data_IF_248642314689
#
_entry.id   IF_248642314689
#
_cell.length_a   1.000
_cell.length_b   1.000
_cell.length_c   1.000
_cell.angle_alpha   90.00
_cell.angle_beta   90.00
_cell.angle_gamma   90.00
#
_symmetry.space_group_name_H-M   'P 1'
#
loop_
_entity.id
_entity.type
_entity.pdbx_description
1 polymer ?
#
# COMPACT_ATOMS: atom_id res chain seq x y z
N UNK A 1 3.40 17.50 14.30
CA UNK A 1 3.02 16.92 12.94
C UNK A 1 2.40 15.47 13.27
N UNK A 2 1.58 14.93 12.76
CA UNK A 2 1.20 13.73 12.47
C UNK A 2 2.08 13.01 12.05
N UNK A 3 2.98 11.65 12.34
CA UNK A 3 3.76 10.89 12.03
C UNK A 3 3.16 9.50 11.67
N UNK A 4 3.68 9.19 10.44
CA UNK A 4 3.71 7.79 9.85
C UNK A 4 4.77 6.85 9.72
N UNK A 5 4.80 5.92 10.32
CA UNK A 5 5.18 4.54 10.84
C UNK A 5 4.83 3.89 9.23
N UNK A 6 5.96 3.43 9.06
CA UNK A 6 5.73 2.05 7.23
C UNK A 6 6.88 1.13 7.84
N UNK A 7 6.24 -0.25 8.02
CA UNK A 7 7.01 -1.28 7.67
C UNK A 7 6.63 -1.98 6.28
N UNK A 8 7.81 -2.43 5.83
CA UNK A 8 7.39 -3.15 4.63
C UNK A 8 9.14 -3.84 3.68
N UNK A 9 9.10 -4.32 2.83
CA UNK A 9 10.23 -4.98 2.40
C UNK A 9 10.89 -3.83 1.53
N UNK A 10 11.68 -3.64 1.22
CA UNK A 10 12.69 -2.85 0.07
C UNK A 10 13.67 -4.20 -0.38
N UNK A 11 13.27 -4.15 -2.19
CA UNK A 11 14.01 -5.15 -2.92
C UNK A 11 14.18 -4.23 -4.46
N UNK A 12 15.22 -5.42 -4.82
CA UNK A 12 15.10 -5.04 -6.20
C UNK A 12 14.01 -5.72 -6.92
N UNK A 13 13.75 -4.90 -7.97
CA UNK A 13 12.34 -5.82 -8.74
C UNK A 13 13.23 -5.91 -9.99
N UNK A 14 12.68 -7.26 -10.56
CA UNK A 14 13.09 -7.67 -12.43
C UNK A 14 11.92 -7.68 -12.92
N UNK A 15 11.34 -6.67 -13.81
CA UNK A 15 9.65 -6.39 -13.99
C UNK A 15 9.96 -6.78 -15.98
N UNK A 16 9.15 -8.06 -16.31
CA UNK A 16 8.87 -8.07 -17.85
C UNK A 16 7.16 -7.69 -17.64
N UNK A 17 6.91 -6.84 -18.98
CA UNK A 17 5.51 -6.81 -19.80
C UNK A 17 5.71 -6.68 -20.90
N UNK A 18 4.61 -6.59 -21.21
CA UNK A 18 4.08 -6.69 -23.00
C UNK A 18 4.65 -5.40 -23.36
N UNK A 19 5.31 -4.42 -22.72
CA UNK A 19 6.09 -3.16 -23.24
C UNK A 19 7.52 -3.02 -23.25
N UNK A 20 8.15 -4.38 -22.43
CA UNK A 20 9.66 -4.12 -22.71
C UNK A 20 9.71 -4.94 -21.08
N UNK A 21 10.74 -4.82 -20.68
CA UNK A 21 11.78 -5.15 -19.81
C UNK A 21 12.17 -4.47 -18.62
N UNK A 22 12.36 -4.30 -17.59
CA UNK A 22 13.24 -3.55 -16.52
C UNK A 22 14.66 -4.52 -16.16
N UNK A 23 15.06 -3.68 -16.18
CA UNK A 23 16.65 -3.83 -14.97
C UNK A 23 16.37 -4.13 -14.14
N UNK A 24 17.20 -4.52 -13.09
CA UNK A 24 16.80 -4.57 -11.32
C UNK A 24 17.16 -3.13 -11.29
N UNK A 25 15.74 -2.60 -10.35
CA UNK A 25 15.12 -1.43 -9.87
C UNK A 25 14.43 -1.61 -8.41
N UNK A 26 14.60 0.17 -8.40
CA UNK A 26 13.86 0.29 -7.05
C UNK A 26 12.55 -0.94 -6.86
N UNK A 27 12.76 -1.34 -6.11
CA UNK A 27 11.12 -2.49 -5.76
C UNK A 27 10.62 -2.49 -4.49
N UNK A 28 10.33 -3.10 -3.99
CA UNK A 28 9.24 -3.67 -2.80
C UNK A 28 8.48 -2.62 -2.12
N UNK A 29 7.65 -3.46 -0.84
CA UNK A 29 6.13 -2.27 -0.49
C UNK A 29 6.41 -1.40 0.13
N UNK A 30 7.58 -1.03 0.96
CA UNK A 30 8.21 -0.24 1.94
C UNK A 30 8.43 1.25 1.24
N UNK A 31 9.46 1.20 -0.45
CA UNK A 31 9.71 2.03 -1.51
C UNK A 31 8.65 2.64 -1.83
N UNK A 32 7.61 1.87 -2.34
CA UNK A 32 6.20 2.39 -2.84
C UNK A 32 5.51 3.36 -2.44
N UNK A 33 5.32 2.60 -0.98
CA UNK A 33 4.20 3.23 -0.14
C UNK A 33 5.18 4.49 0.69
N UNK A 34 6.13 4.64 0.83
CA UNK A 34 7.19 5.93 1.56
C UNK A 34 7.20 6.83 0.36
N UNK A 35 7.01 6.73 -0.89
CA UNK A 35 7.37 7.50 -2.17
C UNK A 35 5.91 8.00 -2.52
N UNK A 36 5.04 7.33 -2.63
CA UNK A 36 3.35 7.92 -2.37
C UNK A 36 2.95 8.41 -1.18
N UNK A 37 3.52 8.41 0.00
CA UNK A 37 3.32 8.96 1.27
C UNK A 37 3.70 9.69 1.41
N UNK A 38 5.22 10.80 0.86
CA UNK A 38 5.93 11.42 0.84
C UNK A 38 5.16 13.09 -0.67
N UNK A 39 4.58 12.16 -1.30
CA UNK A 39 3.74 12.95 -1.63
C UNK A 39 2.12 14.05 -1.18
N UNK A 40 2.24 13.84 0.12
CA UNK A 40 1.66 14.85 1.06
C UNK A 40 1.88 15.47 2.29
N UNK A 41 3.88 15.76 1.98
CA UNK A 41 4.48 16.44 2.72
C UNK A 41 4.06 16.08 4.31
N UNK A 42 4.33 15.04 4.72
CA UNK A 42 4.14 14.24 5.69
C UNK A 42 5.38 14.17 6.52
N UNK A 43 5.91 13.86 7.91
CA UNK A 43 7.02 13.09 8.89
C UNK A 43 6.64 11.67 8.37
N UNK A 44 7.56 11.03 8.09
CA UNK A 44 7.23 9.44 7.61
C UNK A 44 8.78 8.67 8.09
N UNK A 45 8.62 7.79 9.03
CA UNK A 45 9.95 6.90 8.32
C UNK A 45 9.71 5.41 7.65
N UNK A 46 10.79 4.68 7.71
CA UNK A 46 10.56 3.47 6.75
C UNK A 46 10.99 2.73 7.79
N UNK A 47 10.47 1.40 8.21
CA UNK A 47 11.63 -0.20 9.01
C UNK A 47 11.79 -1.27 7.66
N UNK A 48 12.75 -1.31 7.89
CA UNK A 48 13.20 -2.42 6.24
C UNK A 48 14.55 -2.84 6.58
N UNK A 49 14.67 -3.74 5.95
CA UNK A 49 16.17 -4.39 5.79
C UNK A 49 16.74 -4.44 4.57
N UNK A 50 17.95 -4.25 4.43
CA UNK A 50 19.23 -3.94 2.80
C UNK A 50 20.05 -4.59 3.18
N UNK A 51 20.43 -5.70 2.24
CA UNK A 51 22.35 -5.49 1.97
C UNK A 51 22.55 -4.44 1.54
N UNK A 52 24.22 -4.54 1.83
CA UNK A 52 25.27 -3.22 1.38
C UNK A 52 25.18 -3.42 0.06
N UNK A 53 24.45 -4.33 -1.39
CA UNK A 53 24.15 -4.25 -2.23
C UNK A 53 23.52 -3.14 -2.76
N UNK A 54 22.73 -2.80 -1.84
CA UNK A 54 21.15 -1.57 -2.27
C UNK A 54 21.84 -0.27 -2.54
N UNK A 55 21.77 0.43 -3.36
CA UNK A 55 22.33 1.56 -3.67
C UNK A 55 22.46 2.74 -2.59
N UNK A 56 23.19 3.56 -2.22
CA UNK A 56 23.09 4.85 -1.39
C UNK A 56 22.20 5.97 -1.50
N UNK A 57 22.05 6.22 -2.94
CA UNK A 57 21.43 6.79 -3.71
C UNK A 57 19.95 6.76 -3.74
N UNK A 58 19.80 5.72 -3.71
CA UNK A 58 18.05 5.16 -3.54
C UNK A 58 17.66 5.51 -1.80
N UNK A 59 18.45 5.08 -1.26
CA UNK A 59 18.22 5.84 0.23
C UNK A 59 18.23 7.16 0.46
N UNK A 60 19.00 8.11 0.01
CA UNK A 60 18.61 8.87 -0.61
C UNK A 60 17.60 9.86 -1.45
N UNK A 61 17.14 9.25 -1.87
CA UNK A 61 15.52 9.03 -2.85
C UNK A 61 14.57 9.90 -1.69
N UNK A 62 14.69 8.86 -0.64
CA UNK A 62 13.41 9.11 0.17
C UNK A 62 13.92 10.19 1.14
N UNK A 63 15.46 9.81 1.65
CA UNK A 63 15.42 11.47 2.48
C UNK A 63 15.20 12.73 2.11
N UNK A 64 15.31 12.53 0.86
CA UNK A 64 15.41 14.35 0.47
C UNK A 64 13.43 14.51 0.12
N UNK A 65 12.40 13.34 0.27
CA UNK A 65 11.17 13.45 0.39
C UNK A 65 11.00 13.25 1.45
N UNK A 66 11.79 13.92 2.67
CA UNK A 66 11.73 13.62 4.63
C UNK A 66 11.17 12.43 4.84
N UNK A 67 11.61 11.05 4.25
CA UNK A 67 11.49 9.91 4.85
C UNK A 67 12.72 9.84 5.70
N UNK A 68 12.37 9.23 7.00
CA UNK A 68 13.64 9.04 7.89
C UNK A 68 13.74 7.29 7.49
N UNK A 69 14.84 6.95 7.20
CA UNK A 69 15.75 5.79 7.19
C UNK A 69 16.31 5.06 8.12
N UNK A 70 16.66 5.91 9.10
CA UNK A 70 17.12 5.46 10.28
C UNK A 70 16.82 4.11 10.71
N UNK A 71 15.06 3.72 10.40
CA UNK A 71 14.67 2.26 10.72
C UNK A 71 15.08 1.06 9.81
N UNK A 72 15.87 1.59 8.23
CA UNK A 72 16.47 0.49 7.79
C UNK A 72 17.75 0.18 7.89
N UNK A 73 17.62 -1.11 8.56
CA UNK A 73 19.06 -2.11 8.81
C UNK A 73 19.99 -2.51 7.78
N UNK A 74 21.47 -1.96 7.62
CA UNK A 74 22.05 -2.69 6.44
C UNK A 74 22.89 -3.62 6.70
N UNK A 75 22.54 -4.65 6.22
CA UNK A 75 23.77 -6.13 6.66
C UNK A 75 24.64 -6.25 5.51
N UNK A 76 26.18 -5.78 6.34
CA UNK A 76 27.33 -6.09 5.17
C UNK A 76 27.74 -7.08 4.91
N UNK A 77 27.84 -7.42 3.72
CA UNK A 77 28.12 -8.46 2.97
C UNK A 77 26.51 -9.33 2.67
N UNK A 78 25.55 -8.70 2.75
CA UNK A 78 24.52 -9.31 2.57
C UNK A 78 23.76 -8.76 1.13
N UNK A 79 23.31 -9.82 0.52
CA UNK A 79 22.24 -9.35 -0.30
C UNK A 79 21.17 -8.71 -0.27
N UNK A 80 20.20 -7.93 -0.67
CA UNK A 80 19.35 -7.23 -0.60
C UNK A 80 18.14 -8.06 -1.65
N UNK A 81 16.92 -8.15 -0.97
CA UNK A 81 15.55 -8.83 -1.59
C UNK A 81 15.43 -8.84 -3.19
N UNK A 82 15.29 -9.97 -3.46
CA UNK A 82 15.27 -10.27 -5.20
C UNK A 82 13.78 -10.40 -5.56
N UNK A 83 12.98 -9.48 -6.23
CA UNK A 83 12.11 -10.55 -7.09
C UNK A 83 11.91 -10.10 -8.66
N UNK A 84 11.53 -11.17 -9.04
CA UNK A 84 11.44 -11.28 -10.47
C UNK A 84 9.90 -11.82 -10.96
N UNK A 85 9.30 -10.79 -11.78
CA UNK A 85 8.40 -10.90 -12.16
C UNK A 85 7.72 -10.74 -13.89
N UNK A 86 6.88 -11.65 -14.46
CA UNK A 86 6.12 -11.45 -15.65
C UNK A 86 4.79 -11.23 -16.12
N UNK A 87 4.18 -9.99 -16.23
CA UNK A 87 2.83 -9.71 -16.81
C UNK A 87 2.28 -9.94 -18.04
N UNK A 88 1.39 -10.39 -18.17
CA UNK A 88 0.67 -10.90 -19.73
C UNK A 88 -0.13 -9.78 -19.74
N UNK A 89 -0.67 -10.07 -21.06
CA UNK A 89 -1.78 -8.87 -22.09
C UNK A 89 -3.02 -8.52 -20.85
N UNK A 90 -3.31 -9.48 -19.82
CA UNK A 90 -3.76 -8.87 -19.11
C UNK A 90 -2.84 -9.11 -17.78
N UNK A 91 -3.16 -7.24 -17.61
CA UNK A 91 -1.96 -6.62 -16.58
C UNK A 91 -2.41 -6.71 -14.91
N UNK A 92 -3.08 -7.51 -15.08
CA UNK A 92 -3.87 -7.80 -13.25
C UNK A 92 -3.33 -9.09 -13.13
N UNK A 93 -3.12 -10.25 -14.00
CA UNK A 93 -2.38 -11.39 -13.78
C UNK A 93 -0.69 -11.50 -13.86
N UNK A 94 -0.28 -11.69 -12.95
CA UNK A 94 1.58 -11.99 -13.52
C UNK A 94 2.15 -13.44 -12.77
N UNK A 95 2.74 -14.13 -13.37
CA UNK A 95 3.83 -15.15 -12.94
C UNK A 95 5.09 -14.52 -12.04
N UNK A 96 5.44 -15.10 -10.74
CA UNK A 96 6.74 -14.96 -9.97
C UNK A 96 8.03 -16.23 -10.74
N UNK A 97 8.86 -15.25 -11.34
CA UNK A 97 9.62 -15.68 -11.67
C UNK A 97 11.05 -16.64 -10.95
N UNK A 98 11.30 -15.49 -10.07
CA UNK A 98 12.17 -15.59 -9.00
C UNK A 98 12.24 -14.74 -7.64
N UNK A 99 11.83 -15.25 -6.81
CA UNK A 99 12.25 -14.56 -5.39
C UNK A 99 13.53 -14.86 -4.51
N UNK A 100 14.48 -14.17 -4.45
CA UNK A 100 15.53 -14.29 -3.46
C UNK A 100 15.42 -13.71 -1.69
N UNK A 101 14.55 -14.27 -1.14
CA UNK A 101 14.52 -13.81 0.24
C UNK A 101 15.72 -12.77 1.37
N UNK A 102 17.27 -13.42 0.85
CA UNK A 102 18.41 -13.11 0.78
C UNK A 102 18.21 -12.57 2.52
N UNK A 103 18.75 -11.21 2.85
CA UNK A 103 18.70 -10.91 4.26
C UNK A 103 17.53 -10.22 5.01
N UNK A 104 16.29 -10.70 4.00
CA UNK A 104 14.78 -10.61 5.02
C UNK A 104 14.25 -11.95 5.80
N UNK A 105 15.14 -13.03 5.70
CA UNK A 105 14.76 -13.95 6.35
C UNK A 105 15.36 -13.99 7.88
N UNK A 106 16.31 -12.88 8.19
CA UNK A 106 16.49 -12.89 9.73
C UNK A 106 16.38 -11.79 10.07
N UNK A 107 15.81 -10.49 9.24
CA UNK A 107 15.17 -9.17 9.58
C UNK A 107 13.91 -9.51 11.24
N UNK A 108 14.99 -8.58 11.93
CA UNK A 108 14.34 -7.86 13.21
C UNK A 108 14.27 -6.29 12.83
N UNK A 109 12.61 -6.77 13.17
CA UNK A 109 12.39 -5.06 12.85
C UNK A 109 12.47 -4.07 14.31
N UNK A 110 13.35 -3.04 13.81
CA UNK A 110 13.77 -2.21 15.17
C UNK A 110 13.07 -0.52 14.88
N UNK A 111 11.88 -0.55 15.45
CA UNK A 111 11.14 1.15 15.17
C UNK A 111 12.11 2.29 15.74
N UNK A 112 12.44 3.43 15.13
CA UNK A 112 12.87 4.18 15.49
C UNK A 112 12.30 5.05 16.61
N UNK A 113 13.06 5.83 17.87
CA UNK A 113 12.59 5.89 19.34
C UNK A 113 11.86 6.99 18.66
N UNK A 114 12.01 8.15 17.41
CA UNK A 114 11.15 9.10 17.08
C UNK A 114 10.00 8.71 16.70
N UNK A 115 9.98 7.32 16.04
CA UNK A 115 9.01 6.89 15.73
C UNK A 115 7.42 6.14 16.47
N UNK A 116 7.99 5.52 17.34
CA UNK A 116 7.17 4.41 18.34
C UNK A 116 5.98 5.04 18.76
N UNK A 117 5.83 6.62 19.12
CA UNK A 117 4.09 7.31 18.97
C UNK A 117 3.61 7.54 18.09
N UNK A 118 4.20 7.02 16.69
CA UNK A 118 3.32 7.67 15.31
C UNK A 118 2.05 7.06 15.23
N UNK A 119 1.16 8.49 14.85
CA UNK A 119 -0.30 8.53 15.08
C UNK A 119 -0.78 7.45 13.99
N UNK A 120 -0.48 7.03 12.64
CA UNK A 120 -0.76 6.07 12.18
C UNK A 120 0.56 5.20 11.50
N UNK A 121 0.09 4.14 11.59
CA UNK A 121 0.96 2.69 10.97
C UNK A 121 0.34 2.07 9.49
N UNK A 122 1.41 2.00 8.89
CA UNK A 122 1.01 1.29 7.99
C UNK A 122 2.20 0.22 8.21
N UNK A 123 1.55 -1.22 7.84
CA UNK A 123 2.17 -2.48 7.78
C UNK A 123 1.82 -3.16 6.58
N UNK A 124 2.57 -2.89 6.05
CA UNK A 124 3.23 -3.48 4.79
C UNK A 124 3.38 -4.77 4.46
N UNK A 125 3.05 -5.98 3.15
CA UNK A 125 2.87 -6.94 3.33
C UNK A 125 4.42 -7.44 3.26
N UNK A 126 4.84 -7.96 4.70
CA UNK A 126 5.86 -8.49 5.02
C UNK A 126 5.09 -10.20 5.90
N UNK A 127 5.93 -10.83 6.53
CA UNK A 127 5.90 -11.99 7.78
C UNK A 127 4.88 -11.48 8.50
N UNK A 128 3.67 -11.99 9.18
CA UNK A 128 2.99 -11.69 10.16
C UNK A 128 3.93 -11.49 11.47
N UNK A 129 4.89 -11.93 12.14
CA UNK A 129 5.19 -11.75 13.08
C UNK A 129 6.24 -10.67 12.54
N UNK A 130 6.98 -10.30 11.55
CA UNK A 130 7.63 -8.88 11.75
C UNK A 130 6.43 -7.48 11.70
N UNK A 131 5.14 -7.92 11.34
CA UNK A 131 4.04 -6.56 11.63
C UNK A 131 3.71 -6.75 13.10
N UNK A 132 3.60 -8.09 13.65
CA UNK A 132 3.32 -8.15 15.40
C UNK A 132 4.27 -7.50 16.20
N UNK A 133 5.73 -7.76 15.73
CA UNK A 133 7.18 -7.25 16.50
C UNK A 133 6.82 -5.69 15.91
N UNK A 134 6.73 -4.55 15.19
CA UNK A 134 6.17 -3.60 15.15
C UNK A 134 4.73 -3.28 15.68
N UNK A 135 4.05 -3.87 15.89
CA UNK A 135 2.93 -3.17 16.59
C UNK A 135 3.33 -2.89 18.51
N UNK A 136 3.99 -4.24 18.68
CA UNK A 136 4.64 -4.49 19.86
C UNK A 136 5.77 -3.21 20.44
N UNK A 137 6.14 -2.88 19.40
CA UNK A 137 7.54 -1.80 20.00
C UNK A 137 6.78 -0.14 19.50
N UNK A 138 5.32 0.01 19.91
CA UNK A 138 4.99 1.10 19.96
C UNK A 138 4.32 1.54 21.26
N UNK A 139 4.71 2.92 21.85
CA UNK A 139 4.87 3.39 22.93
C UNK A 139 2.89 3.48 23.29
N UNK A 140 2.37 3.60 22.12
CA UNK A 140 1.09 3.53 22.88
C UNK A 140 0.62 3.22 20.91
N UNK A 141 -1.13 2.59 21.30
CA UNK A 141 -1.67 2.23 20.34
C UNK A 141 -1.58 3.46 19.52
N UNK A 142 -1.81 3.10 17.91
CA UNK A 142 -1.59 4.48 16.63
C UNK A 142 -3.26 5.05 16.86
N UNK A 143 -3.51 5.69 16.31
CA UNK A 143 -4.83 6.17 15.91
C UNK A 143 -5.64 5.28 15.19
N UNK A 144 -4.70 5.04 13.52
CA UNK A 144 -4.66 4.29 12.71
C UNK A 144 -4.09 3.41 12.43
N UNK A 145 -4.40 1.74 12.73
CA UNK A 145 -3.38 1.04 11.89
C UNK A 145 -3.95 0.25 10.91
N UNK A 146 -2.69 0.62 9.67
CA UNK A 146 -3.26 -0.02 8.43
C UNK A 146 -2.49 -1.46 8.22
N UNK A 147 -2.99 -2.52 7.44
CA UNK A 147 -2.24 -3.29 7.31
C UNK A 147 -2.58 -4.16 5.40
N UNK A 148 -2.00 -4.52 4.64
CA UNK A 148 -1.84 -5.24 3.78
C UNK A 148 -1.51 -6.49 3.58
N UNK A 149 -1.75 -7.33 3.19
CA UNK A 149 -1.49 -8.54 3.30
C UNK A 149 -1.62 -9.49 1.82
N UNK A 150 -1.04 -11.16 1.58
CA UNK A 150 -0.86 -11.47 -0.13
C UNK A 150 -1.80 -13.12 0.67
N UNK A 151 -2.01 -13.52 -0.45
CA UNK A 151 -2.38 -15.18 -0.48
C UNK A 151 -1.12 -16.06 0.24
N UNK A 152 -0.33 -15.90 0.40
CA UNK A 152 1.29 -16.46 0.70
C UNK A 152 0.91 -16.53 1.97
N UNK A 153 0.99 -15.62 3.04
CA UNK A 153 0.98 -15.66 3.86
C UNK A 153 -0.64 -16.54 4.59
N UNK A 154 -1.47 -15.97 4.38
CA UNK A 154 -3.21 -16.90 4.02
C UNK A 154 -2.69 -18.59 3.92
N UNK A 155 -1.42 -18.76 3.31
CA UNK A 155 -1.67 -20.56 2.99
C UNK A 155 -0.14 -20.52 3.75
N UNK A 156 0.50 -19.88 4.46
CA UNK A 156 1.45 -20.41 5.41
C UNK A 156 1.25 -20.24 6.65
N UNK A 157 0.77 -19.24 6.77
CA UNK A 157 1.23 -18.40 8.19
C UNK A 157 -0.19 -18.28 8.74
N UNK A 158 -1.52 -18.77 8.72
CA UNK A 158 -3.15 -18.42 8.94
C UNK A 158 -3.19 -17.92 10.26
N UNK A 159 -2.02 -18.89 11.30
CA UNK A 159 -2.99 -18.34 12.72
C UNK A 159 -2.55 -17.18 13.28
N UNK A 160 -1.15 -16.34 13.11
CA UNK A 160 -0.51 -15.37 13.14
C UNK A 160 -0.70 -13.83 12.12
N UNK A 161 -1.50 -14.22 10.97
CA UNK A 161 -2.19 -13.14 10.08
C UNK A 161 -3.47 -13.30 10.92
N UNK A 162 -4.40 -13.77 11.07
CA UNK A 162 -5.83 -14.00 12.24
C UNK A 162 -5.65 -12.87 13.30
N UNK A 163 -4.28 -13.32 14.44
CA UNK A 163 -3.62 -12.20 15.39
C UNK A 163 -3.35 -11.09 14.61
N UNK A 164 -2.31 -10.73 13.81
CA UNK A 164 -2.29 -9.52 13.40
C UNK A 164 -3.72 -8.67 12.70
N UNK A 165 -4.36 -9.40 12.07
CA UNK A 165 -5.75 -9.18 11.34
C UNK A 165 -6.81 -8.05 12.63
N UNK A 166 -6.62 -8.67 13.72
CA UNK A 166 -7.21 -8.61 14.64
C UNK A 166 -6.82 -7.63 15.38
N UNK A 167 -5.80 -6.77 15.31
CA UNK A 167 -4.89 -5.77 15.93
C UNK A 167 -5.43 -4.49 14.80
N UNK A 168 -5.81 -4.87 13.44
CA UNK A 168 -6.08 -3.37 13.09
C UNK A 168 -7.03 -2.69 12.82
N UNK A 169 -7.16 -1.40 12.39
CA UNK A 169 -8.27 -0.57 11.83
C UNK A 169 -8.77 -0.84 10.26
N UNK A 170 -7.60 -0.74 9.41
CA UNK A 170 -8.17 -0.82 8.32
C UNK A 170 -7.15 -2.17 7.76
N UNK A 171 -7.72 -3.04 6.96
CA UNK A 171 -7.17 -4.53 6.04
C UNK A 171 -7.48 -3.43 4.55
N UNK A 172 -6.00 -3.24 3.85
CA UNK A 172 -6.30 -3.13 2.30
C UNK A 172 -5.98 -4.53 2.11
N UNK A 173 -6.97 -5.36 0.74
CA UNK A 173 -6.51 -6.35 0.31
C UNK A 173 -7.24 -6.35 -0.90
N UNK A 174 -6.69 -7.67 -1.98
CA UNK A 174 -7.40 -7.04 -3.50
C UNK A 174 -8.82 -8.58 -3.10
N UNK A 175 -9.07 -8.16 -4.83
CA UNK A 175 -10.45 -9.48 -4.22
C UNK A 175 -10.29 -10.45 -4.08
N UNK A 176 -9.46 -11.27 -5.15
CA UNK A 176 -9.23 -12.79 -5.26
C UNK A 176 -8.63 -13.10 -3.56
N UNK A 177 -7.64 -12.17 -2.49
CA UNK A 177 -7.66 -12.23 -1.85
C UNK A 177 -8.37 -12.41 -0.61
N UNK A 178 -9.44 -11.51 -1.05
CA UNK A 178 -10.63 -11.30 0.04
C UNK A 178 -11.70 -12.38 -0.16
N UNK A 179 -11.69 -13.03 -1.52
CA UNK A 179 -12.97 -14.37 -1.39
C UNK A 179 -11.86 -15.68 -0.84
N UNK A 180 -10.43 -15.53 -0.85
CA UNK A 180 -9.75 -16.87 -0.42
C UNK A 180 -9.69 -16.23 1.16
N UNK A 181 -9.47 -15.90 1.68
CA UNK A 181 -9.40 -15.24 3.02
C UNK A 181 -10.93 -15.93 4.09
N UNK A 182 -11.79 -15.27 3.04
CA UNK A 182 -13.25 -15.70 3.80
C UNK A 182 -14.08 -16.88 3.42
N UNK A 183 -13.73 -17.06 2.16
CA UNK A 183 -14.31 -18.10 1.27
C UNK A 183 -15.58 -18.08 0.92
N UNK A 184 -15.72 -16.54 0.95
CA UNK A 184 -17.18 -15.96 -0.06
C UNK A 184 -16.99 -15.77 -1.50
N UNK A 185 -17.46 -15.84 -2.40
CA UNK A 185 -17.40 -15.02 -3.62
C UNK A 185 -17.82 -13.52 -3.64
N UNK A 186 -18.58 -13.35 -2.99
CA UNK A 186 -19.31 -12.12 -2.97
C UNK A 186 -18.37 -11.26 -1.94
N UNK A 187 -18.05 -9.92 -2.69
CA UNK A 187 -16.74 -9.30 -2.65
C UNK A 187 -17.69 -8.44 -0.91
N UNK A 188 -19.39 -8.37 -1.38
CA UNK A 188 -19.81 -8.05 0.19
C UNK A 188 -19.75 -8.59 1.49
N UNK A 189 -20.25 -10.08 1.45
CA UNK A 189 -20.09 -10.91 2.35
C UNK A 189 -18.90 -11.17 2.53
N UNK A 190 -17.50 -11.17 1.71
CA UNK A 190 -16.29 -11.11 2.36
C UNK A 190 -15.74 -9.84 3.49
N UNK A 191 -16.41 -8.42 2.74
CA UNK A 191 -16.27 -7.72 4.05
C UNK A 191 -16.65 -7.83 5.07
N UNK A 192 -18.08 -8.29 5.17
CA UNK A 192 -18.84 -8.42 5.98
C UNK A 192 -17.72 -9.06 7.19
N UNK A 193 -17.47 -10.90 6.75
CA UNK A 193 -17.00 -11.42 7.20
C UNK A 193 -15.24 -11.27 7.83
N UNK A 194 -14.42 -10.12 7.09
CA UNK A 194 -13.27 -9.40 7.46
C UNK A 194 -13.63 -8.40 8.97
N UNK A 195 -14.78 -7.84 8.68
CA UNK A 195 -15.17 -6.90 9.59
C UNK A 195 -15.41 -7.79 10.71
N UNK A 196 -16.42 -8.42 10.51
CA UNK A 196 -16.03 -9.93 12.04
C UNK A 196 -15.25 -10.62 12.46
N UNK A 197 -13.81 -10.28 11.82
CA UNK A 197 -12.42 -10.42 12.25
C UNK A 197 -11.90 -9.55 13.41
N UNK A 198 -13.19 -8.21 13.39
CA UNK A 198 -12.39 -7.01 13.80
C UNK A 198 -11.93 -5.78 13.59
N UNK A 199 -11.57 -5.66 12.26
CA UNK A 199 -11.43 -4.48 11.18
C UNK A 199 -12.34 -3.85 11.07
N UNK A 200 -11.68 -2.74 11.16
CA UNK A 200 -13.42 -1.27 11.36
C UNK A 200 -13.55 -1.17 10.27
N UNK A 201 -12.64 -0.92 9.42
CA UNK A 201 -12.84 -1.01 7.90
C UNK A 201 -11.95 -1.69 6.85
N UNK A 202 -12.69 -2.15 5.77
CA UNK A 202 -12.07 -2.83 4.46
C UNK A 202 -12.14 -1.77 3.18
N UNK A 203 -10.64 -2.47 2.70
CA UNK A 203 -10.74 -1.90 1.48
C UNK A 203 -10.23 -2.87 0.39
N UNK A 204 -11.01 -3.05 -0.12
CA UNK A 204 -10.81 -3.83 -1.71
C UNK A 204 -10.41 -3.66 -2.81
N UNK A 205 -9.82 -3.82 -3.11
CA UNK A 205 -8.63 -3.13 -4.51
C UNK A 205 -9.08 -4.32 -5.60
N UNK A 206 -9.24 -4.06 -6.82
CA UNK A 206 -9.74 -4.66 -7.73
C UNK A 206 -8.81 -3.81 -9.03
N UNK A 207 -7.98 -3.92 -8.98
CA UNK A 207 -7.35 -2.94 -10.15
C UNK A 207 -7.79 -1.80 -11.26
N UNK A 208 -7.72 -1.76 -12.32
CA UNK A 208 -8.58 -1.24 -13.12
C UNK A 208 -10.25 -1.01 -12.90
N UNK A 209 -10.62 -1.99 -12.18
CA UNK A 209 -12.36 -1.68 -11.73
C UNK A 209 -12.28 -0.93 -10.50
N UNK A 210 -11.29 -0.29 -10.13
CA UNK A 210 -11.14 0.65 -8.99
C UNK A 210 -10.94 -0.25 -7.65
N UNK A 211 -11.52 0.42 -6.59
CA UNK A 211 -11.87 0.11 -4.98
C UNK A 211 -12.64 0.14 -4.13
N UNK A 212 -13.15 -0.93 -3.37
CA UNK A 212 -14.44 -0.89 -2.36
C UNK A 212 -14.01 -0.56 -1.32
N UNK A 213 -14.61 0.23 -0.39
CA UNK A 213 -14.54 0.71 1.12
C UNK A 213 -15.94 0.21 1.77
N UNK A 214 -15.52 -0.61 2.74
CA UNK A 214 -16.72 -1.14 3.45
C UNK A 214 -16.49 -0.80 5.06
N UNK A 215 -17.67 -0.08 5.59
CA UNK A 215 -17.63 -0.32 7.04
C UNK A 215 -18.97 -0.30 7.76
N UNK A 216 -19.65 -1.01 9.27
CA UNK A 216 -20.38 -1.57 9.18
C UNK A 216 -21.33 -1.84 8.09
N UNK A 217 -22.76 -0.88 7.20
CA UNK A 217 -23.56 -1.23 6.68
C UNK A 217 -23.38 -0.16 5.40
N UNK A 218 -22.35 1.01 5.71
CA UNK A 218 -21.54 1.41 4.41
C UNK A 218 -21.01 0.71 3.43
N UNK A 219 -21.06 0.89 2.33
CA UNK A 219 -19.84 0.81 1.03
C UNK A 219 -20.04 2.46 0.05
N UNK A 220 -18.90 2.62 -0.13
CA UNK A 220 -18.05 3.39 -0.74
C UNK A 220 -17.44 2.67 -2.25
N UNK A 221 -17.54 2.92 -3.29
CA UNK A 221 -16.42 2.62 -4.59
C UNK A 221 -15.82 4.33 -4.96
N UNK A 222 -14.84 3.74 -5.40
CA UNK A 222 -13.79 4.48 -5.91
C UNK A 222 -13.65 4.12 -7.53
N UNK A 223 -13.41 4.20 -7.98
CA UNK A 223 -13.57 3.59 -9.54
C UNK A 223 -11.64 4.20 -9.66
N UNK A 224 -11.20 3.11 -10.54
CA UNK A 224 -9.67 3.68 -11.26
C UNK A 224 -10.15 4.33 -12.11
N UNK A 225 -9.17 5.50 -12.13
CA UNK A 225 -8.98 6.12 -13.35
C UNK A 225 -8.56 5.58 -15.20
N UNK A 226 -9.13 5.40 -15.49
CA UNK A 226 -9.01 4.73 -17.42
C UNK A 226 -7.85 5.28 -17.48
N UNK A 227 -6.65 4.54 -18.43
CA UNK A 227 -5.87 4.97 -19.00
C UNK A 227 -5.81 3.79 -19.84
N UNK A 228 -5.36 4.82 -21.10
CA UNK A 228 -5.03 3.92 -22.42
C UNK A 228 -3.77 3.36 -22.32
N UNK A 229 -2.92 3.41 -21.81
CA UNK A 229 -2.03 2.37 -21.60
C UNK A 229 -1.71 2.33 -19.94
N UNK A 230 -1.22 0.71 -19.66
CA UNK A 230 -0.57 0.47 -18.54
C UNK A 230 1.26 -0.22 -18.97
N UNK A 231 1.97 0.34 -18.11
CA UNK A 231 3.74 -0.30 -18.64
C UNK A 231 3.63 -0.99 -17.84
N UNK A 232 3.85 -0.74 -16.15
CA UNK A 232 3.74 -1.66 -14.59
C UNK A 232 2.94 -1.55 -13.77
N UNK A 233 2.28 -2.66 -13.21
CA UNK A 233 1.44 -2.20 -12.60
C UNK A 233 1.94 -2.64 -10.97
N UNK A 234 3.19 -3.17 -11.27
CA UNK A 234 3.56 -3.62 -10.10
C UNK A 234 4.08 -2.57 -9.17
N UNK A 235 3.57 -2.61 -7.85
CA UNK A 235 3.93 -1.50 -6.61
C UNK A 235 2.34 -0.86 -6.92
N UNK A 236 1.58 -0.91 -7.72
CA UNK A 236 0.12 -0.11 -7.82
C UNK A 236 -0.55 -0.19 -6.11
N UNK A 237 -0.90 -1.48 -6.09
CA UNK A 237 -1.35 -2.11 -4.47
C UNK A 237 -0.86 -0.55 -3.18
N UNK A 238 0.86 -0.64 -3.19
CA UNK A 238 1.29 -0.35 -2.31
C UNK A 238 1.71 1.23 -2.17
N UNK A 239 1.25 1.57 -3.69
CA UNK A 239 1.08 3.18 -3.90
C UNK A 239 0.11 3.51 -3.68
N UNK A 240 -0.90 2.83 -3.59
CA UNK A 240 -2.54 2.90 -3.23
C UNK A 240 -2.72 3.20 -1.84
N UNK A 241 -2.07 2.21 -1.13
CA UNK A 241 -1.86 2.04 0.45
C UNK A 241 -1.01 3.59 0.93
N UNK A 242 -0.27 3.45 0.26
CA UNK A 242 0.62 4.82 0.58
C UNK A 242 -0.26 6.03 0.47
N UNK A 243 -0.46 6.38 -0.67
CA UNK A 243 -1.41 7.53 -0.76
C UNK A 243 -2.64 7.70 -0.31
N UNK A 244 -3.37 6.60 0.26
CA UNK A 244 -4.32 6.60 1.39
C UNK A 244 -3.48 6.82 2.74
N UNK A 245 -2.73 6.38 3.69
CA UNK A 245 -2.47 6.71 4.63
C UNK A 245 -1.68 8.25 4.67
N UNK A 246 -0.98 8.61 3.21
CA UNK A 246 -0.15 10.05 3.28
C UNK A 246 -1.56 11.06 3.44
N UNK A 247 -2.50 10.98 2.93
CA UNK A 247 -3.81 12.17 2.91
C UNK A 247 -4.38 11.86 4.27
N UNK A 248 -4.21 10.58 4.69
CA UNK A 248 -5.14 10.46 6.48
C UNK A 248 -4.27 10.82 7.45
N UNK A 249 -2.88 10.70 7.12
CA UNK A 249 -1.94 10.99 8.41
C UNK A 249 -1.59 12.67 7.97
N UNK A 250 -2.05 13.18 6.88
CA UNK A 250 -1.76 14.72 7.00
C UNK A 250 -3.05 15.33 7.14
N UNK A 251 -4.25 15.07 7.06
CA UNK A 251 -5.93 15.90 7.32
C UNK A 251 -5.83 15.00 8.77
N UNK A 252 -5.20 14.69 9.88
CA UNK A 252 -5.77 13.69 11.17
C UNK A 252 -7.52 13.47 10.81
N UNK A 253 -7.68 13.07 9.89
CA UNK A 253 -9.32 12.78 10.22
C UNK A 253 -9.22 11.20 9.55
N UNK A 254 -9.53 10.66 10.25
CA UNK A 254 -10.15 8.68 10.28
C UNK A 254 -11.50 8.72 9.81
N UNK A 255 -12.16 9.03 10.02
CA UNK A 255 -13.79 9.12 9.75
C UNK A 255 -14.54 8.12 8.33
N UNK A 256 -14.86 7.75 8.04
CA UNK A 256 -15.51 6.91 7.00
C UNK A 256 -15.52 7.93 5.72
N UNK A 257 -16.16 9.33 6.02
CA UNK A 257 -16.48 10.56 5.10
C UNK A 257 -14.93 10.78 4.35
N UNK A 258 -13.61 10.78 5.67
CA UNK A 258 -12.19 11.57 5.19
C UNK A 258 -11.79 9.99 4.22
N UNK A 259 -12.40 8.71 4.78
CA UNK A 259 -11.47 7.75 4.02
C UNK A 259 -12.04 7.52 2.85
N UNK A 260 -13.15 8.08 2.42
CA UNK A 260 -13.79 8.17 1.06
C UNK A 260 -12.52 8.94 0.23
N UNK A 261 -12.08 10.23 0.80
CA UNK A 261 -11.20 11.07 0.24
C UNK A 261 -9.75 10.54 -0.20
N UNK A 262 -9.58 9.45 1.28
CA UNK A 262 -8.17 9.08 1.20
C UNK A 262 -8.11 7.61 -0.06
N UNK A 263 -9.25 7.20 -0.25
CA UNK A 263 -9.55 5.89 -1.47
C UNK A 263 -8.73 6.14 -2.46
N UNK A 264 -9.81 8.14 -2.54
CA UNK A 264 -9.70 8.26 -4.10
C UNK A 264 -8.41 9.10 -4.63
N UNK A 265 -7.55 9.39 -2.88
CA UNK A 265 -6.54 9.61 -3.26
C UNK A 265 -5.22 8.77 -3.45
N UNK A 266 -5.74 7.62 -2.99
CA UNK A 266 -4.56 6.52 -3.19
C UNK A 266 -4.75 6.33 -4.56
N UNK A 267 -5.76 5.90 -5.44
CA UNK A 267 -5.98 5.51 -6.54
C UNK A 267 -5.49 6.84 -7.43
N UNK A 268 -5.57 7.88 -7.43
CA UNK A 268 -4.89 8.95 -7.93
C UNK A 268 -3.43 8.92 -8.03
N UNK A 269 -2.73 9.06 -6.68
CA UNK A 269 -1.27 8.84 -6.84
C UNK A 269 -0.98 6.90 -7.51
N UNK A 270 -1.55 5.99 -7.64
CA UNK A 270 -1.56 4.75 -8.05
C UNK A 270 -1.67 4.79 -9.44
N UNK A 271 -2.35 5.45 -9.90
CA UNK A 271 -2.50 6.00 -11.48
C UNK A 271 -1.32 6.48 -11.95
N UNK A 272 -0.03 7.14 -11.24
CA UNK A 272 0.94 7.73 -12.11
C UNK A 272 2.16 6.19 -11.89
N UNK A 273 1.96 5.85 -10.94
CA UNK A 273 2.97 4.50 -10.35
C UNK A 273 2.98 3.52 -12.00
N UNK A 274 1.61 2.97 -12.12
CA UNK A 274 1.70 2.18 -13.57
C UNK A 274 2.14 3.16 -15.48
N UNK A 275 2.52 4.22 -14.93
CA UNK A 275 2.81 5.10 -16.59
C UNK A 275 3.75 4.81 -16.76
N UNK A 276 5.08 4.05 -16.03
CA UNK A 276 6.53 3.68 -15.89
C UNK A 276 7.17 2.39 -15.29
N UNK A 277 7.73 2.05 -15.53
CA UNK A 277 8.84 0.96 -14.64
C UNK A 277 8.81 1.30 -13.62
N UNK A 278 8.75 0.34 -12.36
CA UNK A 278 8.49 0.74 -11.07
C UNK A 278 8.60 2.22 -9.97
N UNK A 279 8.97 2.77 -9.64
CA UNK A 279 8.92 4.29 -8.95
C UNK A 279 9.37 4.98 -9.95
N UNK A 280 9.54 5.00 -10.92
CA UNK A 280 10.10 6.20 -11.93
C UNK A 280 9.19 7.12 -11.80
N UNK A 281 7.63 6.99 -12.56
CA UNK A 281 7.41 8.17 -12.18
C UNK A 281 6.65 9.11 -10.88
N UNK A 282 6.77 7.75 -9.75
CA UNK A 282 6.64 8.73 -8.26
C UNK A 282 7.68 9.71 -7.97
N UNK A 283 8.87 9.49 -8.33
CA UNK A 283 9.76 10.09 -8.35
C UNK A 283 10.13 11.61 -9.12
N UNK A 284 8.93 11.91 -10.18
CA UNK A 284 9.01 13.01 -11.03
C UNK A 284 7.55 13.53 -10.80
N UNK A 285 6.63 13.21 -10.04
CA UNK A 285 5.61 13.42 -9.88
C UNK A 285 5.12 14.89 -9.05
N UNK A 286 4.12 15.92 -9.75
CA UNK A 286 4.16 17.09 -8.78
C UNK A 286 3.19 17.34 -8.44
N UNK A 287 2.88 18.11 -7.70
CA UNK A 287 1.76 18.38 -7.04
C UNK A 287 0.70 19.07 -7.91
N UNK A 288 0.79 19.51 -9.21
CA UNK A 288 0.23 20.33 -10.22
C UNK A 288 -0.85 19.05 -10.86
N UNK A 289 0.23 17.84 -10.96
CA UNK A 289 -0.38 17.14 -11.80
C UNK A 289 -0.87 16.35 -11.31
N UNK A 290 -0.69 15.55 -9.85
CA UNK A 290 -1.41 15.09 -8.86
C UNK A 290 -3.07 16.16 -8.58
N UNK A 291 -3.05 17.25 -8.68
CA UNK A 291 -3.97 17.92 -8.42
C UNK A 291 -5.30 18.55 -9.71
N UNK A 292 -4.36 18.07 -10.95
CA UNK A 292 -5.21 18.02 -12.09
C UNK A 292 -5.94 16.71 -12.26
N UNK A 293 -5.30 15.80 -12.17
CA UNK A 293 -5.81 14.30 -12.06
C UNK A 293 -6.78 14.35 -11.23
N UNK A 294 -6.68 14.49 -9.99
CA UNK A 294 -7.98 14.48 -9.05
C UNK A 294 -9.13 15.42 -9.47
N UNK A 295 -8.96 16.03 -10.63
CA UNK A 295 -10.28 16.88 -11.29
C UNK A 295 -10.69 15.89 -12.42
N UNK A 296 -9.73 15.22 -12.67
CA UNK A 296 -10.61 13.64 -13.89
C UNK A 296 -10.98 12.92 -13.22
N UNK A 297 -10.57 12.65 -12.12
CA UNK A 297 -11.83 11.48 -10.88
C UNK A 297 -12.85 11.98 -10.89
N UNK A 298 -13.16 13.16 -10.61
CA UNK A 298 -14.24 14.07 -10.07
C UNK A 298 -15.07 13.78 -11.44
N UNK A 299 -14.66 14.57 -12.52
CA UNK A 299 -15.50 14.53 -13.78
C UNK A 299 -16.14 13.31 -14.14
N UNK A 300 -14.85 12.05 -13.86
CA UNK A 300 -15.38 10.83 -13.82
C UNK A 300 -16.49 10.27 -13.45
N UNK A 301 -16.62 11.01 -12.08
CA UNK A 301 -18.02 10.17 -11.17
C UNK A 301 -18.82 11.28 -11.03
N UNK A 302 -18.95 12.46 -11.60
CA UNK A 302 -20.09 13.19 -11.40
C UNK A 302 -21.30 13.34 -12.48
N UNK A 303 -22.28 13.05 -11.83
CA UNK A 303 -23.75 12.97 -12.71
C UNK A 303 -24.71 13.46 -11.92
N UNK A 304 -25.64 14.06 -12.71
CA UNK A 304 -27.09 14.46 -12.21
C UNK A 304 -28.09 13.78 -12.80
N UNK A 305 -28.77 13.19 -11.21
CA UNK A 305 -29.74 12.52 -11.64
C UNK A 305 -30.72 13.25 -10.61
N UNK A 306 -32.39 13.11 -11.50
CA UNK A 306 -33.36 13.74 -11.25
C UNK A 306 -34.15 12.70 -10.19
N UNK A 307 -34.08 12.55 -8.56
CA UNK A 307 -35.18 11.05 -8.13
C UNK A 307 -36.04 12.09 -8.46
N UNK A 308 -37.30 11.79 -9.05
CA UNK A 308 -38.62 12.21 -8.96
C UNK A 308 -39.23 11.18 -8.12
N UNK A 309 -39.62 11.81 -6.83
CA UNK A 309 -40.59 11.58 -5.14
C UNK A 309 -39.85 11.62 -4.12
N UNK A 310 -38.95 11.90 -3.53
CA UNK A 310 -38.50 13.12 -2.57
C UNK A 310 -39.65 13.80 -2.14
N UNK A 311 -41.34 13.75 -1.96
CA UNK A 311 -41.83 14.53 -1.16
C UNK A 311 -41.47 14.59 0.30
N UNK A 312 -41.16 15.81 1.17
CA UNK A 312 -40.21 15.94 1.86
C UNK A 312 -41.52 15.78 3.00
#
# INVERSE_FOLDING_TARGET
MSKLLILGSIAFDQIETPFGKSNSIMGGSANYIALAAAQFEIPAAVVSIVGSDYPQEYLNLLTERRIDVSGIEIVQGGKTLFWSGKYHNDMNQRDTLDTQLNVINDFKPVVPEAFRDAEVLLLGNLHPTLQMDVLNQMTQRPKLVVMDTMNYWMNHTWDLLMEVIARVDVLTINDEEARQLTKEYSLVKAAQRIMAMGVKYVVIKKGEHGALLFHEDKVFFAPALPLAEVFDPTGAGDVFAGGMVGYLTKTRDYSFANLKNAIVQGSNVASFCIEKFGAERLLTLTHNERTARLQQFRDLTQFDIKVSGARG
#
